data_IF_252357902520
#
_entry.id   IF_252357902520
#
_cell.length_a   1.000
_cell.length_b   1.000
_cell.length_c   1.000
_cell.angle_alpha   90.00
_cell.angle_beta   90.00
_cell.angle_gamma   90.00
#
_symmetry.space_group_name_H-M   'P 1'
#
loop_
_entity.id
_entity.type
_entity.pdbx_description
1 polymer ?
#
# COMPACT_ATOMS: atom_id res chain seq x y z
N UNK A 1 1.79 25.07 21.37
CA UNK A 1 1.66 25.01 19.52
C UNK A 1 0.41 23.85 19.71
N UNK A 2 -0.91 24.93 19.20
CA UNK A 2 -2.09 23.70 18.75
C UNK A 2 -2.14 23.40 17.44
N UNK A 3 -2.23 22.44 17.17
CA UNK A 3 -1.84 21.12 16.19
C UNK A 3 -3.57 21.63 15.49
N UNK A 4 -4.12 22.08 14.59
CA UNK A 4 -4.98 22.13 14.20
C UNK A 4 -6.06 21.03 13.85
N UNK A 5 -5.93 19.63 13.83
CA UNK A 5 -6.70 18.16 13.75
C UNK A 5 -6.62 17.78 14.90
N UNK A 6 -6.01 18.48 16.28
CA UNK A 6 -5.60 17.83 17.86
C UNK A 6 -6.14 18.66 18.84
N UNK A 7 -7.11 19.87 18.64
CA UNK A 7 -7.38 20.71 19.39
C UNK A 7 -7.01 20.58 21.04
N UNK A 8 -7.19 19.14 21.72
CA UNK A 8 -7.22 18.53 22.51
C UNK A 8 -5.30 17.60 22.93
N UNK A 9 -4.54 17.73 22.64
CA UNK A 9 -2.97 17.73 22.32
C UNK A 9 -3.33 16.68 23.97
N UNK A 10 -3.58 15.50 23.50
CA UNK A 10 -3.15 14.13 24.59
C UNK A 10 -1.44 13.46 24.40
N UNK A 11 -1.12 13.08 25.49
CA UNK A 11 0.30 12.55 25.00
C UNK A 11 0.16 11.00 24.24
N UNK A 12 1.17 10.66 23.45
CA UNK A 12 1.31 9.91 22.23
C UNK A 12 1.03 8.13 22.91
N UNK A 13 1.09 8.38 24.78
CA UNK A 13 0.58 6.75 24.64
C UNK A 13 -1.14 6.84 25.15
N UNK A 14 -1.60 8.03 24.65
CA UNK A 14 -3.36 7.99 24.95
C UNK A 14 -4.23 7.98 23.33
N UNK A 15 -4.00 6.69 23.02
CA UNK A 15 -4.72 6.92 21.77
C UNK A 15 -6.49 6.54 21.81
N UNK A 16 -7.08 6.92 20.87
CA UNK A 16 -8.62 6.93 20.20
C UNK A 16 -8.79 5.50 19.57
N UNK A 17 -7.31 5.02 19.51
CA UNK A 17 -7.76 3.68 18.30
C UNK A 17 -7.52 3.51 16.88
N UNK A 18 -7.40 5.14 16.54
CA UNK A 18 -7.37 5.60 15.11
C UNK A 18 -6.10 5.87 14.54
N UNK A 19 -5.63 5.93 13.01
CA UNK A 19 -4.26 6.42 12.91
C UNK A 19 -4.15 8.05 13.29
N UNK A 20 -3.12 8.26 13.52
CA UNK A 20 -2.93 9.58 14.04
C UNK A 20 -4.26 10.66 14.84
N UNK A 21 -4.65 9.72 15.51
CA UNK A 21 -6.06 10.36 15.80
C UNK A 21 -7.25 10.96 14.95
N UNK A 22 -7.31 10.03 13.74
CA UNK A 22 -7.97 11.04 12.77
C UNK A 22 -9.69 10.39 13.17
N UNK A 23 -10.37 11.59 13.15
CA UNK A 23 -11.89 11.23 13.14
C UNK A 23 -12.42 10.27 12.19
N UNK A 24 -13.72 9.49 12.66
CA UNK A 24 -14.57 8.35 11.58
C UNK A 24 -15.25 8.81 10.48
N UNK A 25 -15.54 10.69 10.37
CA UNK A 25 -16.20 10.86 9.55
C UNK A 25 -15.93 12.72 9.42
N UNK A 26 -15.52 13.04 7.79
CA UNK A 26 -15.71 14.31 7.60
C UNK A 26 -16.34 14.85 6.61
N UNK A 27 -16.67 15.87 6.57
CA UNK A 27 -17.78 16.44 5.43
C UNK A 27 -17.34 16.41 3.60
N UNK A 28 -16.26 16.51 3.73
CA UNK A 28 -15.34 16.43 2.53
C UNK A 28 -14.03 15.83 1.99
N UNK A 29 -14.19 14.92 3.12
CA UNK A 29 -13.27 13.64 3.39
C UNK A 29 -12.33 13.53 1.86
N UNK A 30 -11.36 13.33 1.60
CA UNK A 30 -10.57 12.85 0.18
C UNK A 30 -9.89 11.58 0.45
N UNK A 31 -9.40 11.37 1.57
CA UNK A 31 -8.23 10.46 2.18
C UNK A 31 -9.37 9.45 3.06
N UNK A 32 -9.08 8.31 3.06
CA UNK A 32 -9.93 7.22 4.06
C UNK A 32 -9.00 5.85 3.78
N UNK A 33 -8.41 6.13 5.66
CA UNK A 33 -7.52 5.08 6.12
C UNK A 33 -8.49 4.05 6.71
N UNK A 34 -8.43 2.56 5.95
CA UNK A 34 -9.22 1.39 6.36
C UNK A 34 -8.73 0.34 6.49
N UNK A 35 -8.73 -0.45 7.61
CA UNK A 35 -7.72 -1.74 7.57
C UNK A 35 -8.78 -3.26 6.86
N UNK A 36 -8.08 -3.52 6.56
CA UNK A 36 -7.92 -4.58 5.66
C UNK A 36 -7.58 -6.13 6.66
N UNK A 37 -7.97 -6.71 7.70
CA UNK A 37 -7.06 -7.43 8.67
C UNK A 37 -7.35 -8.98 8.01
N UNK A 38 -6.87 -9.10 7.05
CA UNK A 38 -7.09 -10.71 6.75
C UNK A 38 -5.21 -11.16 6.76
N UNK A 39 -5.35 -12.44 6.63
CA UNK A 39 -3.86 -13.37 6.92
C UNK A 39 -4.08 -14.53 6.63
N UNK A 40 -4.81 -15.18 6.14
CA UNK A 40 -4.83 -16.69 5.98
C UNK A 40 -4.51 -17.18 4.46
N UNK A 41 -4.07 -16.23 4.01
CA UNK A 41 -3.63 -16.71 2.34
C UNK A 41 -2.13 -16.77 2.45
N UNK A 42 -1.26 -16.19 3.49
CA UNK A 42 0.20 -16.41 3.91
C UNK A 42 0.62 -18.00 3.54
N UNK A 43 1.48 -18.27 3.04
CA UNK A 43 2.83 -18.90 2.89
C UNK A 43 3.24 -19.36 3.80
N UNK A 44 3.49 -19.14 4.70
CA UNK A 44 4.35 -18.86 5.75
C UNK A 44 4.29 -18.55 6.82
N UNK A 45 4.85 -17.57 7.46
CA UNK A 45 4.08 -16.80 8.84
C UNK A 45 2.93 -15.97 8.50
N UNK A 46 2.29 -15.78 9.81
CA UNK A 46 1.10 -15.23 9.89
C UNK A 46 1.09 -14.54 10.44
N UNK A 47 0.36 -13.22 10.88
CA UNK A 47 0.14 -12.24 12.14
C UNK A 47 -0.24 -10.63 11.30
N UNK A 48 -0.36 -10.55 9.96
CA UNK A 48 -0.48 -9.82 9.13
C UNK A 48 -1.96 -9.24 9.52
N UNK A 49 -3.37 -9.84 10.12
CA UNK A 49 -4.62 -9.56 10.78
C UNK A 49 -4.05 -8.36 11.99
N UNK A 50 -3.14 -8.29 12.22
CA UNK A 50 -2.84 -7.45 13.34
C UNK A 50 -2.36 -6.16 12.92
N UNK A 51 -1.97 -6.39 11.77
CA UNK A 51 -0.99 -4.88 11.28
C UNK A 51 -1.92 -3.91 11.67
N UNK A 52 -3.03 -3.04 10.89
CA UNK A 52 -4.15 -2.43 11.25
C UNK A 52 -3.61 -2.01 12.33
N UNK A 53 -4.37 -2.11 13.65
CA UNK A 53 -3.79 -1.91 14.81
C UNK A 53 -2.31 -1.73 15.34
N UNK A 54 -1.66 -2.50 14.96
CA UNK A 54 0.04 -2.38 15.33
C UNK A 54 0.08 -0.69 14.55
N UNK A 55 -0.16 -0.50 13.50
CA UNK A 55 -0.02 0.63 12.61
C UNK A 55 -0.48 2.18 12.95
N UNK A 56 -1.92 1.96 13.35
CA UNK A 56 -2.11 2.86 13.83
C UNK A 56 -1.86 2.94 15.41
N UNK A 57 -1.35 2.34 16.50
CA UNK A 57 -0.58 2.60 17.60
C UNK A 57 0.45 3.13 17.14
N UNK A 58 1.45 2.94 16.41
CA UNK A 58 2.69 3.71 15.72
C UNK A 58 2.84 4.90 15.11
N UNK A 59 1.71 5.51 14.52
CA UNK A 59 1.39 6.25 14.03
C UNK A 59 1.26 7.62 15.39
N UNK A 60 0.73 7.14 16.25
CA UNK A 60 0.73 8.13 17.30
C UNK A 60 1.96 8.76 17.86
N UNK A 61 3.04 8.60 17.08
CA UNK A 61 4.38 9.33 17.70
C UNK A 61 4.83 10.63 16.17
N UNK A 62 4.02 10.48 15.06
CA UNK A 62 3.97 11.00 13.83
C UNK A 62 3.38 12.57 13.97
N UNK A 63 4.36 14.02 13.51
CA UNK A 63 3.83 14.99 13.06
C UNK A 63 3.12 15.13 12.17
N UNK A 64 2.16 16.42 11.99
CA UNK A 64 1.15 16.26 11.14
C UNK A 64 1.65 17.01 10.06
N UNK A 65 2.64 17.68 10.07
CA UNK A 65 3.48 18.40 9.09
C UNK A 65 4.47 17.63 8.14
N UNK A 66 4.26 17.38 7.01
CA UNK A 66 5.35 16.82 5.95
C UNK A 66 6.28 18.02 5.53
N UNK A 67 8.05 17.77 5.81
CA UNK A 67 8.53 18.87 5.97
C UNK A 67 9.59 18.51 4.49
N UNK A 68 9.25 17.42 3.54
CA UNK A 68 9.66 17.57 2.24
C UNK A 68 8.93 18.20 1.54
N UNK A 69 7.68 18.11 1.68
CA UNK A 69 6.50 18.51 0.88
C UNK A 69 5.83 19.92 1.33
N UNK A 70 6.06 19.75 2.59
CA UNK A 70 5.69 21.25 3.34
C UNK A 70 3.96 21.53 3.06
N UNK A 71 3.35 20.48 3.24
CA UNK A 71 2.08 20.25 3.61
C UNK A 71 1.89 19.60 4.66
N UNK A 72 0.49 19.27 4.87
CA UNK A 72 -0.04 18.53 6.35
C UNK A 72 -1.57 17.87 5.69
N UNK A 73 -0.47 16.53 5.38
CA UNK A 73 -1.47 15.64 4.54
C UNK A 73 -2.27 15.38 4.90
N UNK A 74 -3.06 14.61 6.30
CA UNK A 74 -4.32 14.53 6.73
C UNK A 74 -5.30 15.83 6.78
N UNK A 75 -5.19 16.75 6.95
CA UNK A 75 -5.63 18.22 7.02
C UNK A 75 -5.90 18.60 5.91
N UNK A 76 -5.38 18.78 4.65
CA UNK A 76 -5.14 19.21 3.25
C UNK A 76 -6.33 18.23 3.13
N UNK A 77 -6.45 16.97 2.92
CA UNK A 77 -7.29 15.74 2.58
C UNK A 77 -8.62 15.58 3.24
N UNK A 78 -8.96 16.41 4.11
CA UNK A 78 -9.76 15.95 5.31
C UNK A 78 -10.07 14.65 5.68
N UNK A 79 -8.89 14.04 6.00
CA UNK A 79 -8.42 12.16 6.00
C UNK A 79 -9.40 11.91 7.69
N UNK A 80 -10.36 10.82 7.12
CA UNK A 80 -11.13 9.96 8.18
C UNK A 80 -10.08 8.65 8.17
N UNK A 81 -10.26 8.04 9.09
CA UNK A 81 -10.48 6.56 9.53
C UNK A 81 -11.48 5.55 9.63
N UNK A 82 -12.13 5.00 9.02
CA UNK A 82 -13.39 4.65 9.09
C UNK A 82 -13.22 2.82 9.49
N UNK A 83 -11.77 2.54 10.23
CA UNK A 83 -11.83 1.22 10.75
C UNK A 83 -11.58 0.32 10.29
N UNK A 84 -11.68 -1.15 10.84
CA UNK A 84 -11.58 -2.23 10.17
C UNK A 84 -12.79 -2.74 9.24
N UNK A 85 -12.30 -3.52 8.13
CA UNK A 85 -13.60 -3.92 7.63
C UNK A 85 -13.90 -5.79 8.13
N UNK A 86 -14.88 -6.00 8.47
CA UNK A 86 -15.36 -7.47 9.02
C UNK A 86 -14.90 -8.36 7.69
N UNK A 87 -13.66 -8.82 8.15
CA UNK A 87 -13.45 -10.43 7.31
C UNK A 87 -13.63 -11.48 8.03
N UNK A 88 -13.74 -12.30 7.15
CA UNK A 88 -14.12 -14.07 7.30
C UNK A 88 -12.61 -14.96 7.30
N UNK A 89 -11.78 -14.70 8.37
CA UNK A 89 -10.71 -15.42 8.36
C UNK A 89 -10.58 -17.05 7.52
N UNK A 90 -11.53 -18.19 7.62
CA UNK A 90 -11.62 -19.25 6.76
C UNK A 90 -12.38 -19.03 5.90
N UNK A 91 -12.57 -18.03 4.80
CA UNK A 91 -13.05 -17.51 3.90
C UNK A 91 -12.60 -16.02 3.13
N UNK A 92 -11.86 -16.51 2.12
CA UNK A 92 -11.21 -16.11 1.14
C UNK A 92 -12.25 -15.10 0.51
N UNK A 93 -12.76 -15.87 -0.62
CA UNK A 93 -13.77 -14.91 -0.83
C UNK A 93 -14.65 -14.36 -0.40
N UNK A 94 -15.32 -14.76 0.45
CA UNK A 94 -16.58 -13.42 1.55
C UNK A 94 -15.30 -12.57 1.80
N UNK A 95 -14.17 -12.66 2.63
CA UNK A 95 -13.47 -11.38 2.64
C UNK A 95 -13.07 -10.53 1.96
N UNK A 96 -12.95 -11.09 0.51
CA UNK A 96 -12.56 -10.48 -0.81
C UNK A 96 -13.87 -9.04 -0.87
N UNK A 97 -15.11 -9.80 -0.82
CA UNK A 97 -15.87 -9.58 -1.44
C UNK A 97 -16.74 -8.45 -0.38
N UNK A 98 -16.25 -8.50 1.05
CA UNK A 98 -16.39 -7.26 2.02
C UNK A 98 -15.65 -6.33 1.83
N UNK A 99 -14.57 -6.82 1.68
CA UNK A 99 -13.63 -5.57 1.64
C UNK A 99 -13.39 -4.86 -0.33
N UNK A 100 -13.98 -5.69 -1.07
CA UNK A 100 -14.19 -5.17 -2.25
C UNK A 100 -15.58 -3.99 -2.05
N UNK A 101 -16.66 -4.30 -1.30
CA UNK A 101 -17.51 -3.34 -0.90
C UNK A 101 -17.43 -1.95 -0.39
N UNK A 102 -16.60 -1.96 0.80
CA UNK A 102 -16.20 -0.88 1.60
C UNK A 102 -14.82 -0.33 0.81
N UNK A 103 -13.73 -0.53 -0.10
CA UNK A 103 -13.24 0.25 -0.51
C UNK A 103 -13.90 0.72 -2.11
N UNK A 104 -14.78 0.24 -2.84
CA UNK A 104 -15.73 0.52 -3.58
C UNK A 104 -16.92 1.55 -2.82
N UNK A 105 -17.23 1.91 -1.83
CA UNK A 105 -17.93 2.47 -1.17
C UNK A 105 -17.63 4.46 -1.32
N UNK A 106 -15.71 3.72 -0.82
CA UNK A 106 -14.76 5.13 -0.20
C UNK A 106 -14.60 5.50 -2.09
N UNK A 107 -14.83 4.94 -2.86
CA UNK A 107 -14.06 5.49 -4.31
C UNK A 107 -15.26 6.15 -4.81
N UNK A 108 -16.15 5.46 -4.57
CA UNK A 108 -17.78 6.43 -5.82
C UNK A 108 -17.83 7.41 -4.97
N UNK A 109 -17.29 7.57 -3.58
CA UNK A 109 -17.74 9.08 -2.76
C UNK A 109 -16.53 10.11 -3.52
N UNK A 110 -15.29 9.24 -3.88
CA UNK A 110 -14.31 10.29 -5.04
C UNK A 110 -13.47 10.35 -3.52
N UNK A 111 -13.56 9.34 -2.59
CA UNK A 111 -12.57 9.32 -1.65
C UNK A 111 -11.37 8.78 -1.93
N UNK A 112 -10.32 8.79 -1.75
CA UNK A 112 -8.82 7.72 -1.50
C UNK A 112 -8.71 6.73 -0.94
N UNK A 113 -9.07 5.51 -0.95
CA UNK A 113 -8.45 5.00 0.39
C UNK A 113 -7.23 4.50 0.64
N UNK A 114 -6.95 4.49 1.87
CA UNK A 114 -5.16 4.00 2.12
C UNK A 114 -5.53 2.55 2.98
N UNK A 115 -5.41 1.73 2.66
CA UNK A 115 -5.98 0.47 3.20
C UNK A 115 -4.61 -0.31 3.68
N UNK A 116 -4.55 -0.45 5.17
CA UNK A 116 -3.67 -0.77 6.24
C UNK A 116 -4.14 -2.97 5.86
N UNK A 117 -2.91 -3.07 5.42
CA UNK A 117 -3.24 -4.37 5.32
C UNK A 117 -2.76 -5.47 5.95
N UNK A 118 -3.43 -6.40 6.06
CA UNK A 118 -3.15 -7.84 5.93
C UNK A 118 -1.93 -8.75 5.10
N UNK A 119 -2.55 -9.65 4.41
CA UNK A 119 -1.51 -10.19 3.38
C UNK A 119 -1.36 -9.66 2.01
N UNK A 120 -0.66 -9.63 1.07
CA UNK A 120 -0.72 -9.13 0.25
C UNK A 120 -2.18 -9.49 -1.10
N UNK A 121 -3.10 -10.64 -0.26
CA UNK A 121 -3.77 -11.10 -1.22
C UNK A 121 -5.40 -10.33 -1.63
N UNK A 122 -5.42 -8.84 -0.19
CA UNK A 122 -6.39 -8.21 -0.28
C UNK A 122 -6.51 -7.54 -1.67
N UNK A 123 -4.76 -6.84 -1.80
CA UNK A 123 -5.24 -6.19 -2.61
C UNK A 123 -5.85 -6.37 -4.12
N UNK A 124 -5.98 -7.84 -4.62
CA UNK A 124 -7.11 -8.37 -5.36
C UNK A 124 -8.34 -7.60 -5.16
N UNK A 125 -9.21 -7.51 -4.08
CA UNK A 125 -10.49 -7.29 -3.65
C UNK A 125 -10.19 -5.35 -3.68
N UNK A 126 -9.47 -4.45 -3.66
CA UNK A 126 -8.97 -3.13 -3.79
C UNK A 126 -9.08 -2.76 -5.16
N UNK A 127 -8.01 -3.89 -6.22
CA UNK A 127 -8.17 -3.75 -7.73
C UNK A 127 -9.18 -3.74 -7.98
N UNK A 128 -10.37 -5.04 -7.51
CA UNK A 128 -11.67 -5.24 -8.33
C UNK A 128 -12.90 -4.06 -7.91
N UNK A 129 -12.46 -3.75 -6.77
CA UNK A 129 -13.55 -1.98 -6.54
C UNK A 129 -12.98 -1.07 -7.55
N UNK A 130 -11.66 -1.03 -7.92
CA UNK A 130 -10.92 0.29 -8.63
C UNK A 130 -11.80 0.02 -10.08
N UNK A 131 -11.79 -1.17 -10.43
CA UNK A 131 -12.01 -1.37 -11.81
C UNK A 131 -13.84 -1.20 -12.27
N UNK A 132 -14.30 -1.26 -11.15
CA UNK A 132 -15.43 -0.64 -10.73
C UNK A 132 -16.03 0.70 -11.28
N UNK A 133 -15.22 1.49 -10.56
CA UNK A 133 -15.12 2.91 -10.57
C UNK A 133 -14.58 3.60 -12.07
N UNK A 134 -13.31 3.42 -12.22
CA UNK A 134 -12.17 4.20 -12.73
C UNK A 134 -11.93 2.94 -14.46
N UNK A 135 -12.90 1.74 -14.60
CA UNK A 135 -11.91 0.99 -15.48
C UNK A 135 -11.14 0.21 -15.47
N UNK A 136 -10.12 -0.09 -16.12
CA UNK A 136 -8.79 -0.85 -15.93
C UNK A 136 -7.76 0.26 -15.76
N UNK A 137 -6.59 -0.01 -14.65
CA UNK A 137 -5.96 1.02 -14.30
C UNK A 137 -4.69 0.68 -14.29
N UNK A 138 -3.76 2.04 -13.95
CA UNK A 138 -2.47 1.61 -13.71
C UNK A 138 -1.95 0.88 -12.47
N UNK A 139 -0.80 -0.06 -12.01
CA UNK A 139 -0.31 -0.10 -10.64
C UNK A 139 0.69 -0.13 -10.46
N UNK A 140 1.69 0.25 -9.71
CA UNK A 140 2.82 0.10 -9.07
C UNK A 140 3.00 -0.24 -7.60
N UNK A 141 3.47 -1.80 -8.01
CA UNK A 141 3.84 -2.56 -6.81
C UNK A 141 5.33 -2.31 -6.21
N UNK A 142 5.75 -1.95 -4.59
CA UNK A 142 6.84 -1.72 -4.20
C UNK A 142 6.72 -3.22 -3.68
N UNK A 143 8.23 -4.40 -3.65
CA UNK A 143 7.65 -5.96 -3.36
C UNK A 143 9.52 -6.23 -3.55
N UNK A 144 9.61 -7.65 -2.71
CA UNK A 144 10.47 -8.16 -3.07
C UNK A 144 9.80 -9.88 -4.35
N UNK A 145 9.14 -9.60 -3.92
CA UNK A 145 8.36 -10.60 -4.93
C UNK A 145 7.00 -10.22 -6.35
N UNK A 146 6.99 -11.04 -7.19
CA UNK A 146 5.94 -10.49 -8.16
C UNK A 146 4.58 -10.64 -7.82
N UNK A 147 4.10 -11.97 -7.52
CA UNK A 147 3.17 -12.26 -6.67
C UNK A 147 2.34 -12.58 -8.02
N UNK A 148 2.76 -13.08 -8.66
CA UNK A 148 2.10 -13.66 -9.99
C UNK A 148 2.14 -15.15 -10.05
N UNK A 149 2.35 -15.92 -8.99
CA UNK A 149 2.35 -17.61 -8.79
C UNK A 149 0.82 -17.57 -9.23
N UNK A 150 0.48 -19.12 -9.86
CA UNK A 150 -0.91 -19.35 -10.51
C UNK A 150 -1.41 -19.91 -9.37
N UNK A 151 -1.01 -20.82 -8.78
CA UNK A 151 -1.42 -21.47 -7.62
C UNK A 151 -0.65 -22.07 -6.59
N UNK A 152 -1.16 -22.19 -5.27
CA UNK A 152 -0.26 -22.81 -3.77
C UNK A 152 -0.98 -23.73 -3.67
N UNK A 153 -0.38 -24.96 -3.40
CA UNK A 153 -0.91 -26.65 -3.00
C UNK A 153 -2.59 -26.42 -3.79
N UNK A 154 -2.50 -26.43 -5.10
CA UNK A 154 -4.02 -26.63 -6.34
C UNK A 154 -4.85 -25.28 -5.76
N UNK A 155 -4.15 -23.96 -4.71
CA UNK A 155 -5.16 -23.10 -4.35
C UNK A 155 -5.22 -21.91 -5.10
N UNK A 156 -5.88 -21.41 -5.74
CA UNK A 156 -5.33 -20.20 -7.14
C UNK A 156 -5.07 -18.89 -5.97
N UNK A 157 -5.92 -18.31 -4.89
CA UNK A 157 -6.31 -17.37 -4.11
C UNK A 157 -5.27 -17.42 -2.85
N UNK A 158 -4.16 -16.85 -2.84
CA UNK A 158 -3.12 -17.01 -1.84
C UNK A 158 -2.25 -15.33 -1.97
N UNK A 159 -1.63 -14.99 -1.23
CA UNK A 159 -0.89 -14.04 -1.02
C UNK A 159 0.37 -13.06 -2.23
N UNK A 160 0.82 -14.60 -2.71
CA UNK A 160 1.72 -14.73 -4.37
C UNK A 160 1.16 -14.80 -5.59
N UNK A 161 -0.72 -14.55 -5.67
CA UNK A 161 -0.89 -14.57 -6.56
C UNK A 161 -2.02 -13.29 -7.11
N UNK A 162 -2.42 -12.21 -6.35
CA UNK A 162 -3.09 -10.89 -6.55
C UNK A 162 -3.22 -10.31 -7.89
N UNK A 163 -1.94 -10.80 -8.25
CA UNK A 163 -1.18 -10.15 -9.91
C UNK A 163 -1.92 -11.02 -10.59
N UNK A 164 -1.73 -11.94 -10.88
CA UNK A 164 -2.13 -13.19 -12.08
C UNK A 164 -3.55 -13.41 -12.08
N UNK A 165 -4.75 -12.93 -10.69
CA UNK A 165 -5.44 -12.99 -10.86
C UNK A 165 -6.09 -11.32 -11.62
N UNK A 166 -5.77 -10.66 -10.43
CA UNK A 166 -6.21 -9.10 -11.18
C UNK A 166 -5.80 -8.98 -12.88
N UNK A 167 -4.91 -9.85 -13.37
CA UNK A 167 -4.99 -9.85 -15.36
C UNK A 167 -5.91 -11.00 -15.37
N UNK A 168 -6.16 -11.91 -14.94
CA UNK A 168 -7.23 -13.08 -15.70
C UNK A 168 -8.60 -12.13 -15.68
N UNK A 169 -8.95 -11.54 -14.32
CA UNK A 169 -10.28 -10.34 -14.48
C UNK A 169 -9.69 -9.10 -15.19
N UNK A 170 -9.13 -8.88 -16.02
CA UNK A 170 -8.62 -7.63 -16.57
C UNK A 170 -8.75 -6.38 -16.09
N UNK A 171 -8.35 -6.50 -14.85
CA UNK A 171 -8.34 -5.28 -13.89
C UNK A 171 -7.44 -4.44 -14.15
N UNK A 172 -6.41 -4.54 -14.72
CA UNK A 172 -4.95 -3.47 -14.78
C UNK A 172 -4.79 -3.63 -16.78
N UNK A 173 -3.90 -2.21 -16.68
CA UNK A 173 -3.40 -1.94 -17.58
C UNK A 173 -2.08 -2.39 -18.02
N UNK A 174 -1.93 -3.61 -18.64
CA UNK A 174 -0.75 -4.36 -18.45
C UNK A 174 0.72 -3.64 -18.73
N UNK A 175 0.77 -3.11 -19.76
CA UNK A 175 1.78 -1.91 -20.08
C UNK A 175 1.98 -0.67 -18.87
N UNK A 176 0.93 -0.83 -18.23
CA UNK A 176 1.06 0.74 -16.99
C UNK A 176 1.55 -0.18 -15.60
N UNK A 177 1.63 -1.20 -15.70
CA UNK A 177 1.87 -2.38 -14.27
C UNK A 177 3.37 -2.29 -14.09
N UNK A 178 3.85 -1.95 -13.05
CA UNK A 178 5.32 -1.77 -12.38
C UNK A 178 5.55 -2.50 -11.27
N UNK A 179 6.39 -3.53 -11.57
CA UNK A 179 6.51 -4.43 -10.12
C UNK A 179 7.86 -4.30 -10.09
N UNK A 180 8.77 -3.23 -8.72
CA UNK A 180 9.70 -2.45 -8.48
C UNK A 180 10.11 -3.07 -6.52
N UNK A 181 11.42 -3.52 -7.16
CA UNK A 181 12.33 -4.27 -6.35
C UNK A 181 12.23 -5.72 -6.19
N UNK A 182 12.19 -6.69 -6.86
CA UNK A 182 12.00 -7.97 -7.32
C UNK A 182 13.42 -8.27 -7.13
N UNK A 183 13.48 -9.09 -6.27
CA UNK A 183 15.10 -10.24 -5.70
C UNK A 183 14.38 -11.15 -5.42
N UNK A 184 15.33 -12.32 -4.21
CA UNK A 184 15.49 -12.78 -4.00
C UNK A 184 15.41 -14.28 -4.96
N UNK A 185 15.21 -15.78 -4.16
CA UNK A 185 15.70 -16.88 -4.95
C UNK A 185 14.42 -17.30 -5.82
N UNK A 186 14.36 -18.33 -6.31
CA UNK A 186 13.58 -18.21 -7.69
C UNK A 186 13.08 -19.78 -7.37
N UNK A 187 12.08 -20.34 -7.26
CA UNK A 187 11.69 -21.90 -7.23
C UNK A 187 11.78 -22.03 -8.96
N UNK A 188 11.89 -21.52 -9.97
CA UNK A 188 12.10 -21.79 -11.24
C UNK A 188 12.46 -20.23 -12.06
N UNK A 189 13.42 -20.65 -12.94
CA UNK A 189 13.44 -19.16 -13.73
C UNK A 189 12.07 -18.35 -14.41
N UNK A 190 11.14 -19.38 -14.69
CA UNK A 190 9.87 -18.51 -15.16
C UNK A 190 9.11 -17.80 -14.30
N UNK A 191 9.51 -17.61 -13.08
CA UNK A 191 8.88 -16.96 -12.17
C UNK A 191 8.38 -15.48 -12.35
N UNK A 192 9.48 -15.21 -12.68
CA UNK A 192 9.71 -13.37 -13.40
C UNK A 192 9.34 -13.37 -14.94
N UNK A 193 9.51 -14.53 -15.68
CA UNK A 193 9.27 -14.40 -17.14
C UNK A 193 7.88 -14.39 -16.92
N UNK A 194 7.40 -14.95 -16.01
CA UNK A 194 5.37 -14.94 -16.14
C UNK A 194 4.89 -13.33 -16.06
N UNK A 195 5.68 -12.64 -15.33
CA UNK A 195 5.33 -11.30 -15.07
C UNK A 195 5.72 -10.48 -16.51
N UNK A 196 6.62 -10.91 -17.25
CA UNK A 196 7.19 -10.27 -18.81
C UNK A 196 6.15 -11.00 -18.99
N UNK A 197 5.41 -11.97 -19.58
CA UNK A 197 4.40 -12.73 -20.24
C UNK A 197 2.96 -11.81 -20.32
N UNK A 198 3.01 -11.50 -19.25
CA UNK A 198 1.30 -10.49 -18.60
C UNK A 198 1.81 -9.56 -19.30
N UNK A 199 3.01 -8.60 -19.92
CA UNK A 199 2.92 -7.61 -20.17
C UNK A 199 3.77 -6.55 -19.11
N UNK A 200 4.02 -7.01 -17.83
CA UNK A 200 4.14 -5.86 -16.94
C UNK A 200 5.97 -5.32 -16.85
N UNK A 201 5.95 -4.28 -16.35
CA UNK A 201 7.37 -3.88 -15.96
C UNK A 201 8.05 -4.21 -15.05
N UNK A 202 8.57 -4.76 -15.07
CA UNK A 202 9.56 -5.56 -13.63
C UNK A 202 10.99 -5.10 -13.54
N UNK A 203 10.95 -4.27 -12.87
CA UNK A 203 11.85 -3.62 -12.21
C UNK A 203 12.90 -4.29 -10.78
N UNK A 204 13.92 -5.01 -10.96
CA UNK A 204 14.62 -5.60 -10.13
C UNK A 204 15.68 -5.02 -9.22
N UNK A 205 15.35 -5.23 -8.33
CA UNK A 205 16.59 -4.59 -6.87
C UNK A 205 17.61 -4.11 -7.90
N UNK A 206 18.35 -4.91 -8.95
CA UNK A 206 19.31 -4.79 -9.14
C UNK A 206 19.67 -3.78 -10.06
N UNK A 207 18.40 -3.56 -11.20
CA UNK A 207 18.55 -2.53 -11.99
C UNK A 207 18.25 -1.23 -11.33
N UNK A 208 17.19 -1.51 -10.13
CA UNK A 208 16.72 -0.19 -9.63
C UNK A 208 18.32 0.50 -9.23
N UNK A 209 18.92 -0.56 -8.53
CA UNK A 209 20.46 -0.14 -8.00
C UNK A 209 21.30 0.65 -9.32
N UNK A 210 20.84 -0.06 -9.99
CA UNK A 210 22.52 0.32 -11.29
C UNK A 210 21.68 1.72 -12.24
N UNK A 211 20.54 1.97 -12.32
CA UNK A 211 19.95 3.19 -12.73
C UNK A 211 19.66 4.30 -11.56
N UNK A 212 19.65 3.87 -10.62
CA UNK A 212 19.27 4.54 -9.83
C UNK A 212 17.72 5.33 -9.99
N UNK A 213 17.27 5.19 -8.51
CA UNK A 213 15.13 5.74 -8.92
C UNK A 213 15.16 6.93 -9.18
N UNK A 214 15.85 7.82 -9.65
CA UNK A 214 14.82 8.74 -10.24
C UNK A 214 14.91 8.66 -11.74
N UNK A 215 15.76 7.94 -11.91
CA UNK A 215 15.63 7.50 -13.77
C UNK A 215 14.03 6.85 -14.16
N UNK A 216 14.10 5.58 -12.95
CA UNK A 216 13.25 4.45 -12.75
C UNK A 216 12.08 5.47 -12.62
N UNK A 217 11.59 6.07 -11.73
CA UNK A 217 10.97 7.46 -11.42
C UNK A 217 9.95 7.76 -12.58
N UNK A 218 11.37 8.41 -13.13
CA UNK A 218 10.81 9.24 -14.33
C UNK A 218 10.17 8.49 -15.10
N UNK A 219 10.67 7.10 -15.62
CA UNK A 219 9.70 6.15 -16.57
C UNK A 219 8.70 5.49 -16.17
N UNK A 220 8.40 5.23 -14.55
CA UNK A 220 6.78 5.31 -14.23
C UNK A 220 6.15 6.38 -14.19
N UNK A 221 6.47 7.85 -14.08
CA UNK A 221 5.55 8.72 -14.15
C UNK A 221 5.18 8.82 -15.74
N UNK A 222 6.15 8.63 -16.47
CA UNK A 222 5.90 9.21 -17.89
C UNK A 222 4.92 7.98 -18.89
N UNK A 223 4.79 7.03 -18.79
CA UNK A 223 4.18 5.65 -18.32
C UNK A 223 2.68 5.70 -18.31
N UNK A 224 2.75 6.06 -17.02
CA UNK A 224 1.37 5.95 -16.42
C UNK A 224 0.89 7.23 -16.59
N UNK A 225 1.62 8.69 -16.59
CA UNK A 225 0.75 9.75 -17.24
C UNK A 225 -0.41 10.12 -15.93
N UNK A 226 -1.75 10.27 -16.75
CA UNK A 226 -2.56 10.29 -15.73
C UNK A 226 -3.80 9.35 -15.83
N UNK A 227 -3.40 8.58 -16.18
CA UNK A 227 -3.94 7.03 -16.07
C UNK A 227 -4.51 7.07 -14.52
N UNK A 228 -5.57 6.59 -14.03
CA UNK A 228 -5.80 6.03 -12.21
C UNK A 228 -5.10 5.20 -11.88
N UNK A 229 -4.29 5.38 -11.00
CA UNK A 229 -2.75 4.27 -10.04
C UNK A 229 -3.70 4.16 -9.22
N UNK A 230 -3.17 3.15 -8.84
CA UNK A 230 -3.53 2.08 -7.75
C UNK A 230 -1.50 1.97 -7.05
N UNK A 231 -1.69 2.23 -5.81
CA UNK A 231 -0.20 1.66 -5.39
C UNK A 231 -0.25 0.95 -4.08
N UNK A 232 0.70 -0.34 -4.27
CA UNK A 232 0.45 -1.52 -3.02
C UNK A 232 1.86 -1.45 -3.13
N UNK A 233 2.39 -1.21 -1.80
CA UNK A 233 3.55 -1.45 -0.99
C UNK A 233 3.37 -2.79 -0.42
N UNK A 234 4.46 -3.74 -0.15
CA UNK A 234 4.66 -4.52 0.78
C UNK A 234 5.50 -4.56 1.47
N UNK A 235 5.92 -4.46 2.95
CA UNK A 235 6.97 -4.09 3.28
C UNK A 235 7.89 -4.81 3.41
N UNK A 236 8.06 -5.83 2.75
CA UNK A 236 9.13 -7.05 2.53
C UNK A 236 9.90 -6.42 1.42
N UNK A 237 9.67 -5.03 0.33
CA UNK A 237 10.55 -4.06 -0.50
C UNK A 237 11.78 -3.84 0.31
N UNK A 238 11.51 -3.62 1.66
CA UNK A 238 12.56 -3.46 2.60
C UNK A 238 13.72 -4.12 2.98
N UNK A 239 15.01 -4.23 3.41
CA UNK A 239 15.84 -5.28 3.87
C UNK A 239 15.09 -5.22 5.22
N UNK A 240 15.41 -6.92 5.73
CA UNK A 240 15.01 -7.05 7.02
C UNK A 240 15.80 -6.46 8.44
N UNK A 241 16.80 -6.12 7.81
CA UNK A 241 17.42 -5.25 8.80
C UNK A 241 16.62 -4.01 9.09
N UNK A 242 15.97 -3.55 8.09
CA UNK A 242 15.14 -2.26 8.64
C UNK A 242 13.82 -2.27 9.02
N UNK A 243 13.13 -3.41 8.63
CA UNK A 243 11.74 -3.59 8.71
C UNK A 243 11.37 -5.79 8.96
N UNK A 244 12.02 -6.31 9.73
CA UNK A 244 12.17 -7.43 10.68
C UNK A 244 10.67 -8.06 10.25
N UNK A 245 9.76 -7.09 10.63
CA UNK A 245 8.17 -7.61 10.82
C UNK A 245 7.65 -8.13 9.74
N UNK A 246 7.88 -8.94 8.96
CA UNK A 246 7.08 -9.61 7.94
C UNK A 246 7.22 -11.24 7.65
N UNK A 247 6.54 -11.51 6.65
CA UNK A 247 6.29 -13.27 6.28
C UNK A 247 7.76 -13.72 5.99
N UNK A 248 7.39 -13.25 4.52
CA UNK A 248 8.57 -13.85 3.40
C UNK A 248 9.62 -12.81 3.55
N UNK A 249 10.42 -13.25 4.06
CA UNK A 249 11.77 -11.94 3.78
C UNK A 249 13.07 -12.42 2.70
N UNK A 250 13.41 -11.03 2.08
CA UNK A 250 14.63 -11.27 1.46
C UNK A 250 15.30 -10.38 1.55
N UNK A 251 16.46 -10.89 2.12
CA UNK A 251 17.72 -9.53 2.04
C UNK A 251 18.52 -9.17 1.13
N UNK A 252 18.91 -8.09 1.33
CA UNK A 252 19.63 -7.11 -0.51
C UNK A 252 18.17 -6.08 -0.47
N UNK A 253 17.25 -6.22 0.25
CA UNK A 253 16.07 -4.96 0.17
C UNK A 253 16.68 -3.44 0.02
N UNK A 254 15.74 -2.29 0.33
CA UNK A 254 16.42 -0.99 0.46
C UNK A 254 16.02 -1.01 2.21
N UNK A 255 17.05 0.40 2.44
CA UNK A 255 16.93 0.93 3.37
C UNK A 255 15.51 2.01 3.66
N UNK A 256 15.18 1.95 4.59
CA UNK A 256 13.93 2.80 5.23
C UNK A 256 14.46 4.40 4.57
N UNK A 257 15.15 4.40 4.55
CA UNK A 257 15.84 6.22 3.90
C UNK A 257 15.42 6.22 2.09
N UNK A 258 15.85 4.72 1.51
CA UNK A 258 16.00 5.07 0.14
C UNK A 258 14.32 4.77 -0.12
N UNK A 259 13.86 3.86 0.41
CA UNK A 259 12.31 3.81 -0.01
C UNK A 259 11.50 4.79 0.54
N UNK A 260 11.80 5.90 1.78
CA UNK A 260 11.20 6.94 2.04
C UNK A 260 11.31 7.83 0.69
N UNK A 261 12.53 8.00 0.14
CA UNK A 261 13.01 8.91 -1.15
C UNK A 261 12.22 8.46 -2.69
N UNK A 262 12.13 7.22 -2.42
CA UNK A 262 11.57 6.64 -3.93
C UNK A 262 9.95 7.11 -3.36
N UNK A 263 9.09 6.88 -2.69
CA UNK A 263 7.81 7.19 -2.36
C UNK A 263 8.03 8.83 -2.62
N UNK A 264 8.18 9.23 -1.79
CA UNK A 264 8.67 10.58 -1.65
C UNK A 264 8.69 11.51 -3.53
N UNK A 265 9.29 10.85 -4.23
CA UNK A 265 9.88 11.35 -5.61
C UNK A 265 8.45 10.96 -6.66
N UNK A 266 7.49 9.95 -6.50
CA UNK A 266 6.30 9.69 -6.81
C UNK A 266 5.10 10.37 -7.16
N UNK A 267 5.40 12.09 -7.04
CA UNK A 267 4.46 13.39 -6.95
C UNK A 267 3.73 13.47 -8.50
N UNK A 268 2.24 13.90 -8.76
CA UNK A 268 1.61 13.72 -9.65
C UNK A 268 0.61 13.01 -10.53
N UNK A 269 1.13 11.66 -10.12
CA UNK A 269 0.50 10.87 -10.12
C UNK A 269 -1.34 10.69 -9.90
N UNK A 270 -2.07 10.10 -10.38
CA UNK A 270 -3.49 10.45 -10.37
C UNK A 270 -4.12 9.29 -9.54
N UNK A 271 -3.12 9.34 -8.15
CA UNK A 271 -4.02 7.82 -6.83
C UNK A 271 -5.26 7.70 -6.71
N UNK A 272 -5.89 6.53 -6.40
CA UNK A 272 -6.99 6.40 -6.91
C UNK A 272 -7.00 5.49 -5.99
N UNK A 273 -6.10 4.91 -4.94
CA UNK A 273 -6.08 4.13 -3.77
C UNK A 273 -4.79 3.54 -3.65
N UNK A 274 -4.63 2.86 -1.93
CA UNK A 274 -3.49 2.94 -1.60
C UNK A 274 -3.53 1.72 -0.64
N UNK A 275 -2.71 0.51 -0.59
CA UNK A 275 -2.49 -0.03 0.64
C UNK A 275 -0.84 -0.15 0.97
N UNK A 276 -1.25 -0.86 1.90
CA UNK A 276 0.06 -1.39 2.48
C UNK A 276 -0.03 -2.54 3.19
N UNK A 277 0.80 -3.65 3.34
CA UNK A 277 0.58 -4.93 3.29
C UNK A 277 1.58 -5.56 3.78
N UNK A 278 1.62 -7.14 4.35
CA UNK A 278 2.41 -8.06 5.29
C UNK A 278 3.04 -7.31 6.24
N UNK A 279 2.84 -6.27 7.15
CA UNK A 279 3.30 -6.28 8.28
C UNK A 279 2.50 -7.12 9.10
N UNK A 280 3.97 -8.06 9.93
CA UNK A 280 3.96 -8.88 11.08
C UNK A 280 4.12 -8.43 12.46
N UNK A 281 3.24 -7.78 13.50
CA UNK A 281 3.47 -7.36 14.54
C UNK A 281 3.91 -8.29 15.63
N UNK A 282 3.75 -9.86 15.62
CA UNK A 282 4.15 -10.51 16.34
C UNK A 282 5.92 -11.05 15.43
N UNK A 283 6.21 -10.22 15.08
CA UNK A 283 7.67 -10.73 14.02
C UNK A 283 8.03 -9.34 14.62
N UNK A 284 7.75 -8.48 14.84
CA UNK A 284 8.21 -7.04 15.36
C UNK A 284 8.07 -6.17 16.32
N UNK A 285 8.97 -7.39 17.58
CA UNK A 285 8.78 -6.74 18.91
C UNK A 285 9.27 -5.51 18.94
N UNK A 286 10.24 -4.67 18.31
CA UNK A 286 10.54 -3.25 18.75
C UNK A 286 9.78 -2.35 17.90
N UNK A 287 8.90 -3.02 17.18
CA UNK A 287 7.25 -1.73 16.22
C UNK A 287 8.32 -0.95 15.63
N UNK A 288 9.68 -1.41 14.90
CA UNK A 288 10.15 -0.48 13.53
C UNK A 288 9.81 -0.66 12.63
N UNK A 289 8.81 -2.41 12.54
CA UNK A 289 8.44 -2.03 10.85
C UNK A 289 6.90 -1.41 10.72
N UNK A 290 5.89 -1.48 11.94
CA UNK A 290 4.77 -1.04 12.31
C UNK A 290 5.18 0.95 12.11
N UNK A 291 6.49 1.63 12.60
CA UNK A 291 6.83 2.80 12.47
C UNK A 291 7.05 3.04 11.24
N UNK A 292 7.41 2.28 10.44
CA UNK A 292 8.19 2.12 8.81
C UNK A 292 6.64 2.44 8.56
N UNK A 293 5.73 1.75 8.01
CA UNK A 293 4.91 1.73 7.39
C UNK A 293 3.81 2.63 7.99
N UNK A 294 3.72 3.31 9.15
CA UNK A 294 3.01 4.55 9.23
C UNK A 294 3.19 5.97 8.92
N UNK A 295 4.62 5.84 8.95
CA UNK A 295 5.51 6.91 8.11
C UNK A 295 5.43 6.76 6.60
N UNK A 296 5.50 5.48 6.01
CA UNK A 296 4.58 5.69 4.39
C UNK A 296 3.51 5.97 4.17
N UNK A 297 2.65 5.29 5.07
CA UNK A 297 1.10 5.68 4.70
C UNK A 297 0.91 7.49 4.95
N UNK A 298 1.76 8.16 5.93
CA UNK A 298 2.00 9.61 6.05
C UNK A 298 2.20 10.08 4.84
N UNK A 299 3.50 9.37 4.25
CA UNK A 299 3.98 10.30 2.33
C UNK A 299 2.70 9.39 1.29
N UNK A 300 2.01 8.56 1.57
CA UNK A 300 1.02 8.40 0.52
C UNK A 300 -0.11 9.47 0.30
N UNK A 301 -0.84 9.46 1.75
CA UNK A 301 -1.46 11.01 2.25
C UNK A 301 -0.92 12.18 1.70
N UNK A 302 0.02 12.33 1.88
CA UNK A 302 0.98 13.73 1.25
C UNK A 302 0.96 13.62 -0.72
N UNK A 303 1.13 12.75 -1.14
CA UNK A 303 1.42 12.24 -2.30
C UNK A 303 -0.12 13.06 -2.53
N UNK A 304 -1.24 12.77 -2.18
CA UNK A 304 -2.71 12.78 -2.41
C UNK A 304 -2.93 14.65 -2.41
N UNK A 305 -2.29 15.12 -0.75
CA UNK A 305 -2.72 16.38 -0.61
C UNK A 305 -1.77 17.10 -2.05
N UNK A 306 -0.65 16.99 -2.39
CA UNK A 306 -0.05 17.49 -3.27
C UNK A 306 -0.47 17.53 -4.67
N UNK A 307 -1.28 16.62 -5.36
CA UNK A 307 -2.29 16.63 -6.43
C UNK A 307 -3.33 17.23 -6.28
N UNK A 308 -3.96 17.21 -5.35
CA UNK A 308 -5.25 18.32 -5.14
C UNK A 308 -5.13 19.67 -5.23
N UNK A 309 -3.79 20.18 -4.28
CA UNK A 309 -3.21 21.67 -4.63
C UNK A 309 -2.94 21.50 -5.71
N UNK A 310 -2.23 21.04 -6.50
CA UNK A 310 -1.80 21.23 -7.83
C UNK A 310 -3.38 21.46 -8.83
N UNK A 311 -4.35 21.27 -8.49
CA UNK A 311 -5.97 20.63 -9.36
C UNK A 311 -6.46 22.21 -9.08
N UNK A 312 -6.20 23.02 -7.41
CA UNK A 312 -6.75 23.71 -7.13
C UNK A 312 -6.24 25.40 -7.56
N UNK A 313 -4.84 25.20 -7.55
CA UNK A 313 -4.49 26.17 -8.80
C UNK A 313 -4.35 26.33 -9.76
N UNK A 314 -5.06 25.58 -10.31
CA UNK A 314 -5.26 25.59 -12.39
C UNK A 314 -6.43 26.28 -12.40
#
# INVERSE_FOLDING_TARGET
MQYPLFPDVKPEFCTTGTFMRLPSARENAKVAIIGQPFDTAASFRVGARFAPQAIRQASMTLFPYHPTHKVYPFEDTQAIDVGDVSVIPHNIHRSYELMEEAMLDLMKKGIVPIGLGGDHSITLASLRAAKKVYGQVAMIQFDSHTDTWDTYYDEKYWHGSPFIRAHEEGLLQPDKVFQVGIRGTLNHPGDIEASYELGYNVITTQELRSRGFVDVIAQIKAQIGNTPCFLTFDIDFIDPAFAPGTGTLEVGGFTSHEALQIIRSLTGLNYIGFDLVEVLPPYDPTQITALLAATLIHDFAALVALRQNQLASK
#
